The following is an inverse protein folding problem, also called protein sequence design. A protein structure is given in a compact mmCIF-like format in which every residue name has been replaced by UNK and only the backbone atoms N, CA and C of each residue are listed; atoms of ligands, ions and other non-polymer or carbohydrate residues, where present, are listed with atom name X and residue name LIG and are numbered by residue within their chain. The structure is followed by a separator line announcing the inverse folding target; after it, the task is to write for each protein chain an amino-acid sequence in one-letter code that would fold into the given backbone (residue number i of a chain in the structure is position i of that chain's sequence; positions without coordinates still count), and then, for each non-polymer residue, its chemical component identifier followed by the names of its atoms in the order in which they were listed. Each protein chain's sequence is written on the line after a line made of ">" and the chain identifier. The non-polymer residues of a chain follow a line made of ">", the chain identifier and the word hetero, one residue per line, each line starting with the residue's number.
data_IF_368499535040
#
_entry.id   IF_368499535040
#
_cell.length_a   1.000
_cell.length_b   1.000
_cell.length_c   1.000
_cell.angle_alpha   90.00
_cell.angle_beta   90.00
_cell.angle_gamma   90.00
#
_symmetry.space_group_name_H-M   'P 1'
#
loop_
_entity.id
_entity.type
_entity.pdbx_description
1 polymer ?
#
# COMPACT_ATOMS: atom_id res chain seq x y z
N UNK A 1 2.32 -21.86 12.06
CA UNK A 1 2.09 -21.42 10.35
C UNK A 1 3.35 -20.14 9.85
N UNK A 2 4.25 -19.96 8.62
CA UNK A 2 4.45 -18.72 8.29
C UNK A 2 3.71 -17.64 7.90
N UNK A 3 4.73 -16.93 8.16
CA UNK A 3 3.29 -15.37 8.18
C UNK A 3 3.23 -15.15 6.93
N UNK A 4 2.22 -14.33 6.44
CA UNK A 4 2.28 -13.94 4.54
C UNK A 4 3.32 -12.80 4.77
N UNK A 5 3.55 -13.30 3.01
CA UNK A 5 4.43 -12.40 2.89
C UNK A 5 3.96 -10.90 2.71
N UNK A 6 4.82 -9.85 3.11
CA UNK A 6 4.49 -8.20 3.26
C UNK A 6 4.22 -7.51 2.33
N UNK A 7 4.07 -6.98 1.32
CA UNK A 7 4.27 -6.24 0.34
C UNK A 7 3.72 -5.07 0.55
N UNK A 8 4.73 -4.01 0.16
CA UNK A 8 4.23 -2.64 0.47
C UNK A 8 3.89 -2.21 -1.20
N UNK A 9 2.82 -1.32 -1.43
CA UNK A 9 2.45 -1.24 -2.90
C UNK A 9 1.93 0.18 -2.93
N UNK A 10 2.82 1.32 -3.61
CA UNK A 10 2.53 2.83 -3.11
C UNK A 10 3.01 3.29 -4.48
N UNK A 11 2.23 4.11 -5.08
CA UNK A 11 2.68 5.30 -6.25
C UNK A 11 2.86 6.75 -5.24
N UNK A 12 4.41 6.91 -5.66
CA UNK A 12 4.62 8.34 -4.83
C UNK A 12 5.56 9.00 -5.62
N UNK A 13 5.40 10.26 -5.73
CA UNK A 13 6.09 11.48 -6.01
C UNK A 13 7.91 11.41 -5.89
N UNK A 14 8.54 11.38 -6.74
CA UNK A 14 9.93 10.99 -7.34
C UNK A 14 10.63 11.99 -6.39
N UNK A 15 10.47 12.97 -6.60
CA UNK A 15 11.06 14.44 -6.07
C UNK A 15 11.25 14.41 -4.56
N UNK A 16 9.76 14.37 -4.05
CA UNK A 16 9.67 14.63 -2.26
C UNK A 16 8.74 13.50 -1.85
N UNK A 17 8.67 12.18 -2.00
CA UNK A 17 7.84 11.10 -1.70
C UNK A 17 6.38 11.70 -1.35
N UNK A 18 6.04 12.73 -2.13
CA UNK A 18 4.30 13.11 -1.72
C UNK A 18 3.31 11.66 -2.35
N UNK A 19 2.62 11.12 -1.71
CA UNK A 19 1.30 9.88 -1.45
C UNK A 19 0.10 10.56 -1.63
N UNK A 20 0.18 11.21 -0.84
CA UNK A 20 -1.32 11.89 -1.29
C UNK A 20 -1.81 13.67 -0.72
N UNK A 21 -2.71 14.26 -0.46
CA UNK A 21 -3.09 15.58 -0.51
C UNK A 21 -4.63 15.46 -0.34
N UNK A 22 -4.88 16.39 0.68
CA UNK A 22 -6.39 15.88 1.09
C UNK A 22 -7.07 14.65 1.19
N UNK A 23 -6.48 13.19 1.56
CA UNK A 23 -7.20 12.00 1.11
C UNK A 23 -7.40 11.68 -0.56
N UNK A 24 -6.84 12.29 -1.24
CA UNK A 24 -6.47 11.96 -2.16
C UNK A 24 -4.98 11.73 -3.21
N UNK A 25 -4.73 10.70 -4.25
CA UNK A 25 -3.68 10.91 -5.15
C UNK A 25 -3.57 12.40 -5.71
N UNK A 26 -2.74 13.19 -5.90
CA UNK A 26 -2.46 14.20 -6.45
C UNK A 26 -2.16 13.94 -8.22
N UNK A 27 -2.36 12.60 -8.46
CA UNK A 27 -2.38 12.42 -10.02
C UNK A 27 -3.49 11.32 -10.31
N UNK A 28 -3.75 11.49 -11.67
CA UNK A 28 -4.76 10.17 -12.12
C UNK A 28 -3.67 9.71 -13.27
N UNK A 29 -3.29 8.07 -12.87
CA UNK A 29 -2.51 7.29 -13.83
C UNK A 29 -3.62 6.05 -14.04
N UNK A 30 -4.27 5.98 -15.11
CA UNK A 30 -4.66 4.47 -15.41
C UNK A 30 -3.83 3.17 -15.68
N UNK A 31 -3.26 3.42 -16.07
CA UNK A 31 -2.62 2.44 -16.13
C UNK A 31 -1.87 1.70 -14.34
N UNK A 32 -1.71 2.65 -13.55
CA UNK A 32 -1.42 2.70 -12.16
C UNK A 32 -2.04 1.42 -11.49
N UNK A 33 -3.58 2.53 -12.04
CA UNK A 33 -5.17 1.77 -11.31
C UNK A 33 -5.31 0.27 -11.47
N UNK A 34 -4.95 -0.26 -12.85
CA UNK A 34 -4.77 -1.26 -13.20
C UNK A 34 -4.20 -2.24 -12.89
N UNK A 35 -2.89 -1.68 -13.08
CA UNK A 35 -1.71 -2.55 -12.24
C UNK A 35 -1.78 -2.92 -10.60
N UNK A 36 -2.69 -1.92 -9.82
CA UNK A 36 -2.84 -2.16 -8.45
C UNK A 36 -4.00 -2.88 -8.06
N UNK A 37 -5.00 -2.81 -9.15
CA UNK A 37 -5.93 -4.37 -9.42
C UNK A 37 -5.41 -5.32 -9.67
N UNK A 38 -4.91 -5.58 -10.71
CA UNK A 38 -3.93 -6.60 -10.83
C UNK A 38 -2.99 -7.53 -10.00
N UNK A 39 -2.36 -6.95 -9.19
CA UNK A 39 -1.57 -7.23 -8.12
C UNK A 39 -2.50 -8.04 -6.99
N UNK A 40 -3.45 -6.62 -6.20
CA UNK A 40 -3.85 -7.21 -5.29
C UNK A 40 -5.60 -7.94 -5.51
N UNK A 41 -5.65 -8.47 -6.27
CA UNK A 41 -7.12 -9.33 -6.89
C UNK A 41 -6.75 -10.80 -6.10
N UNK A 42 -7.79 -10.97 -5.34
CA UNK A 42 -7.64 -12.13 -4.51
C UNK A 42 -6.88 -12.33 -3.21
N UNK A 43 -6.13 -11.71 -2.95
CA UNK A 43 -5.40 -11.34 -1.90
C UNK A 43 -5.84 -10.33 -0.85
N UNK A 44 -5.86 -10.63 0.78
CA UNK A 44 -6.14 -8.98 1.65
C UNK A 44 -5.23 -8.27 1.47
N UNK A 45 -5.51 -6.65 1.85
CA UNK A 45 -5.20 -5.47 1.82
C UNK A 45 -4.77 -5.10 3.29
N UNK A 46 -4.47 -4.23 3.48
CA UNK A 46 -3.88 -3.87 5.09
C UNK A 46 -4.17 -2.40 4.64
N UNK A 47 -4.82 -1.55 5.05
CA UNK A 47 -4.72 0.03 5.24
C UNK A 47 -5.26 0.15 6.24
N UNK A 48 -5.01 1.94 6.19
CA UNK A 48 -5.33 2.28 7.72
C UNK A 48 -6.99 3.54 7.71
N UNK A 49 -7.43 3.82 8.52
CA UNK A 49 -8.68 4.05 8.34
C UNK A 49 -9.22 5.61 7.08
N UNK A 50 -8.15 5.92 6.98
CA UNK A 50 -8.55 7.17 5.90
C UNK A 50 -8.56 6.87 4.76
N UNK A 51 -7.32 6.09 4.78
CA UNK A 51 -7.36 5.38 3.16
C UNK A 51 -8.55 4.63 2.67
N UNK A 52 -9.19 3.59 3.97
CA UNK A 52 -10.34 3.12 3.82
C UNK A 52 -11.44 4.61 3.58
N UNK A 53 -11.81 4.83 4.12
CA UNK A 53 -12.49 6.03 3.73
C UNK A 53 -12.44 6.73 2.49
N UNK A 54 -11.06 6.93 2.22
CA UNK A 54 -10.91 7.87 0.57
C UNK A 54 -11.56 6.50 -0.84
N UNK A 55 -11.17 5.30 -0.32
CA UNK A 55 -11.91 3.86 -1.21
C UNK A 55 -13.04 4.04 -1.17
N UNK A 56 -13.92 3.82 0.22
CA UNK A 56 -15.33 4.09 -0.24
C UNK A 56 -16.16 5.33 -0.81
N UNK A 57 -15.35 6.49 -0.42
CA UNK A 57 -16.13 7.91 -0.79
C UNK A 57 -15.62 7.73 -2.54
N UNK A 58 -14.30 7.24 -3.05
CA UNK A 58 -14.11 6.81 -4.87
C UNK A 58 -15.26 6.16 -5.05
N UNK A 59 -15.08 5.16 -4.63
CA UNK A 59 -15.83 3.62 -5.71
C UNK A 59 -16.90 3.83 -5.26
N UNK A 60 -17.44 4.11 -3.79
CA UNK A 60 -19.02 3.74 -3.33
C UNK A 60 -18.87 2.67 -2.72
N UNK A 61 -18.01 1.86 -2.55
CA UNK A 61 -17.86 0.62 -1.89
C UNK A 61 -16.31 -0.10 -1.45
N UNK A 62 -16.04 -0.87 -0.57
CA UNK A 62 -15.21 -1.10 -0.08
C UNK A 62 -14.40 -2.24 -1.94
N UNK A 63 -12.95 -2.28 -1.53
CA UNK A 63 -12.37 -2.76 -2.90
C UNK A 63 -13.29 -4.03 -2.94
N UNK A 64 -13.57 -4.35 -4.37
CA UNK A 64 -13.90 -5.83 -4.43
C UNK A 64 -13.20 -6.78 -4.61
N UNK A 65 -13.52 -8.39 -4.56
CA UNK A 65 -12.90 -9.28 -4.39
C UNK A 65 -11.53 -9.36 -3.52
N UNK A 66 -11.58 -8.71 -2.43
CA UNK A 66 -10.02 -8.43 -2.02
C UNK A 66 -10.61 -8.42 -0.19
N UNK A 67 -10.37 -9.06 1.08
CA UNK A 67 -10.17 -8.82 2.20
C UNK A 67 -9.71 -7.60 2.51
N UNK A 68 -10.55 -6.67 3.20
CA UNK A 68 -10.19 -5.48 3.63
C UNK A 68 -10.13 -5.69 4.96
N UNK A 69 -8.33 -5.38 5.75
CA UNK A 69 -8.33 -5.28 6.47
C UNK A 69 -8.01 -4.27 6.94
N UNK A 70 -8.50 -2.94 7.72
CA UNK A 70 -8.54 -1.91 8.56
C UNK A 70 -8.06 -1.61 9.68
N UNK A 71 -6.84 -0.74 9.76
CA UNK A 71 -6.20 -0.76 11.19
C UNK A 71 -7.21 0.84 11.62
N UNK A 72 -7.74 0.61 12.76
CA UNK A 72 -8.64 1.41 13.46
C UNK A 72 -9.15 0.28 14.69
N UNK A 73 -9.45 1.44 15.58
CA UNK A 73 -10.06 1.08 17.20
C UNK A 73 -11.10 1.27 16.86
N UNK A 74 -12.37 1.92 16.19
CA UNK A 74 -13.59 2.32 15.74
C UNK A 74 -14.20 0.55 15.19
N UNK A 75 -15.43 1.09 15.48
CA UNK A 75 -16.75 0.07 14.96
C UNK A 75 -16.53 0.37 12.84
N UNK A 76 -16.59 -0.56 12.31
CA UNK A 76 -16.99 -0.50 10.50
C UNK A 76 -18.07 -1.20 10.49
N UNK A 77 -19.15 -0.97 11.42
CA UNK A 77 -20.42 -2.02 10.98
C UNK A 77 -21.27 -1.25 9.84
N UNK A 78 -20.84 -0.18 9.45
CA UNK A 78 -21.67 -0.11 7.97
C UNK A 78 -21.35 -1.20 6.82
N UNK A 79 -19.82 -1.16 7.23
CA UNK A 79 -19.48 -2.61 6.28
C UNK A 79 -19.07 -3.31 6.89
N UNK A 80 -20.20 -4.56 6.47
CA UNK A 80 -19.99 -5.61 7.46
C UNK A 80 -18.70 -6.81 6.85
N UNK A 81 -19.00 -6.68 5.47
CA UNK A 81 -17.41 -7.52 4.78
C UNK A 81 -15.98 -6.90 5.00
N UNK A 82 -15.90 -5.86 5.38
CA UNK A 82 -14.85 -5.15 6.03
C UNK A 82 -13.80 -5.50 7.45
N UNK A 83 -12.78 -5.98 8.11
CA UNK A 83 -12.18 -6.47 8.97
C UNK A 83 -11.55 -4.97 9.68
N UNK A 84 -11.49 -4.77 10.82
CA UNK A 84 -10.98 -3.92 11.43
C UNK A 84 -9.87 -4.89 12.69
N UNK A 85 -8.89 -3.95 12.75
CA UNK A 85 -8.03 -4.23 13.76
C UNK A 85 -7.23 -2.84 14.65
N UNK A 86 -7.68 -3.47 15.65
CA UNK A 86 -6.55 -2.13 16.74
C UNK A 86 -4.86 -2.40 16.40
N UNK A 87 -4.43 -3.07 15.70
CA UNK A 87 -3.14 -3.09 15.58
C UNK A 87 -2.66 -4.07 14.58
N UNK A 88 -1.85 -3.95 13.61
CA UNK A 88 -0.83 -4.52 12.63
C UNK A 88 -0.50 -5.89 13.22
N UNK A 89 -0.26 -6.19 14.52
CA UNK A 89 0.07 -7.96 14.72
C UNK A 89 -1.29 -8.64 14.51
N UNK A 90 -2.56 -7.93 15.49
CA UNK A 90 -3.47 -8.67 15.50
C UNK A 90 -3.95 -8.71 14.16
N UNK A 91 -3.92 -7.74 13.25
CA UNK A 91 -4.37 -8.22 11.59
C UNK A 91 -3.59 -9.02 10.91
N UNK A 92 -1.75 -8.97 11.03
CA UNK A 92 -1.20 -10.56 10.65
C UNK A 92 -1.66 -11.79 10.96
N UNK A 93 -1.91 -11.78 12.64
CA UNK A 93 -2.43 -12.98 13.03
C UNK A 93 -3.81 -13.58 12.43
N UNK A 94 -4.43 -12.65 11.78
CA UNK A 94 -5.82 -12.87 11.56
C UNK A 94 -5.96 -13.74 10.03
N UNK A 95 -4.82 -13.59 9.22
CA UNK A 95 -4.10 -13.72 8.31
C UNK A 95 -3.00 -14.99 7.52
N UNK A 96 -3.05 -15.72 8.99
CA UNK A 96 -1.89 -16.07 9.43
C UNK A 96 -1.09 -17.32 8.41
N UNK A 97 -2.48 -17.98 7.69
CA UNK A 97 -2.98 -18.81 6.72
C UNK A 97 -2.28 -18.48 4.73
N UNK A 98 -2.52 -17.10 4.59
CA UNK A 98 -2.53 -16.76 3.67
C UNK A 98 -0.92 -16.41 3.11
N UNK A 99 -0.90 -16.44 1.69
CA UNK A 99 0.18 -16.08 1.19
C UNK A 99 0.77 -14.91 1.14
N UNK A 100 0.42 -13.58 0.94
CA UNK A 100 0.97 -12.83 1.28
C UNK A 100 -0.62 -11.43 1.30
N UNK A 101 0.05 -10.78 1.54
CA UNK A 101 -0.77 -9.48 2.15
C UNK A 101 -0.17 -8.06 1.40
N UNK A 102 -1.04 -7.08 0.84
CA UNK A 102 -0.27 -5.71 0.67
C UNK A 102 -0.59 -4.49 1.42
N UNK A 103 0.31 -3.96 1.68
CA UNK A 103 -0.28 -3.13 2.30
C UNK A 103 -0.39 -1.54 1.67
N UNK A 104 -1.16 -0.78 1.56
CA UNK A 104 -1.60 0.37 0.74
C UNK A 104 -1.60 1.37 1.49
N UNK A 105 -1.79 1.58 2.62
CA UNK A 105 -1.35 2.88 2.97
C UNK A 105 -1.96 3.80 4.53
N UNK A 106 -2.22 4.21 4.78
CA UNK A 106 -1.56 5.78 3.86
C UNK A 106 -0.10 6.13 4.62
N UNK A 107 0.60 7.21 4.94
CA UNK A 107 2.06 7.44 5.77
C UNK A 107 2.10 6.83 6.90
N UNK A 108 1.24 6.55 8.20
CA UNK A 108 1.63 6.04 9.07
C UNK A 108 1.53 4.46 8.74
N UNK A 109 0.59 3.80 8.27
CA UNK A 109 0.99 2.15 7.90
C UNK A 109 2.49 1.90 7.03
N UNK A 110 2.75 2.50 6.09
CA UNK A 110 4.17 2.47 5.43
C UNK A 110 5.47 2.33 6.21
N UNK A 111 5.15 3.84 7.47
CA UNK A 111 6.21 4.01 8.46
C UNK A 111 6.52 3.27 9.09
N UNK A 112 5.08 2.38 9.57
CA UNK A 112 5.15 1.07 10.62
C UNK A 112 5.74 -0.34 9.90
N UNK A 113 5.10 -0.41 8.79
CA UNK A 113 5.27 -1.73 8.14
C UNK A 113 6.45 -1.71 7.06
N UNK A 114 7.34 -0.82 7.15
CA UNK A 114 8.27 -0.76 5.98
C UNK A 114 9.75 -1.71 6.69
N UNK A 115 9.84 -1.36 8.17
CA UNK A 115 10.74 -2.16 8.47
C UNK A 115 10.75 -4.16 8.57
N UNK A 116 9.57 -4.06 8.26
CA UNK A 116 8.90 -5.71 8.01
C UNK A 116 8.42 -6.19 6.57
N UNK A 117 8.24 -5.07 5.95
CA UNK A 117 8.53 -5.70 4.66
C UNK A 117 9.31 -6.87 3.93
N UNK A 118 8.82 -7.96 2.89
CA UNK A 118 9.35 -8.59 2.30
C UNK A 118 9.48 -8.42 1.09
N UNK A 119 8.82 -7.16 0.34
CA UNK A 119 8.46 -6.84 -1.25
C UNK A 119 8.09 -5.58 -0.95
N UNK A 120 8.42 -4.53 -2.07
CA UNK A 120 8.24 -3.31 -2.61
C UNK A 120 7.75 -3.34 -3.54
N UNK A 121 6.04 -2.62 -4.15
CA UNK A 121 6.05 -2.42 -5.33
C UNK A 121 5.65 -1.16 -5.98
N UNK A 122 6.43 -0.13 -6.50
CA UNK A 122 6.59 1.23 -6.61
C UNK A 122 6.07 1.67 -7.83
N UNK A 123 5.45 2.52 -7.50
CA UNK A 123 5.06 3.66 -9.01
C UNK A 123 6.10 4.79 -8.59
N UNK A 124 6.88 5.16 -9.28
CA UNK A 124 7.34 6.76 -9.11
C UNK A 124 7.04 7.60 -10.08
N UNK A 125 6.32 8.59 -9.66
CA UNK A 125 5.28 9.15 -10.34
C UNK A 125 6.86 11.08 -10.80
N UNK A 126 6.81 11.16 -12.14
CA UNK A 126 7.21 12.39 -12.39
C UNK A 126 6.72 13.58 -12.45
N UNK A 127 7.40 14.92 -12.08
CA UNK A 127 6.64 15.84 -11.99
C UNK A 127 6.85 16.37 -10.46
N UNK A 128 5.82 17.98 -10.05
CA UNK A 128 6.07 18.53 -8.67
C UNK A 128 4.97 18.20 -8.22
N UNK A 129 4.68 18.03 -7.06
CA UNK A 129 3.08 17.69 -6.48
C UNK A 129 3.23 18.27 -5.20
N UNK A 130 2.31 18.73 -4.54
CA UNK A 130 2.19 19.05 -3.30
C UNK A 130 1.35 18.30 -2.50
N UNK A 131 1.89 17.90 -1.33
CA UNK A 131 1.33 17.16 -0.59
C UNK A 131 1.25 17.14 1.02
N UNK A 132 0.23 16.33 1.16
CA UNK A 132 0.26 16.52 2.80
C UNK A 132 0.56 15.04 3.57
N UNK A 133 0.65 13.95 3.02
CA UNK A 133 0.60 12.79 3.38
C UNK A 133 2.19 12.32 2.41
N UNK A 134 3.27 11.61 2.78
CA UNK A 134 4.65 10.90 2.52
C UNK A 134 4.82 9.83 2.73
N UNK A 135 5.22 9.04 1.92
CA UNK A 135 5.76 7.72 1.40
C UNK A 135 7.19 8.20 2.83
N UNK A 136 7.37 7.10 3.44
CA UNK A 136 9.01 7.69 4.33
C UNK A 136 10.08 7.26 4.05
N UNK A 137 11.09 7.71 4.55
CA UNK A 137 12.35 7.77 3.64
C UNK A 137 12.82 6.12 3.74
N UNK A 138 13.25 5.76 2.52
CA UNK A 138 13.40 3.95 2.01
C UNK A 138 15.03 3.87 1.41
N UNK A 139 15.24 5.12 1.00
CA UNK A 139 16.62 4.64 0.47
C UNK A 139 17.31 3.80 0.64
N UNK A 140 17.92 4.08 2.11
CA UNK A 140 18.50 3.58 2.74
C UNK A 140 18.34 1.83 2.78
N UNK A 141 17.21 1.72 3.45
CA UNK A 141 16.23 0.31 3.57
C UNK A 141 16.61 -0.46 2.35
N UNK A 142 16.15 0.38 1.14
CA UNK A 142 16.21 -0.54 -0.44
C UNK A 142 17.50 -0.83 -0.37
N UNK A 143 18.98 -0.20 -0.33
CA UNK A 143 20.42 -0.46 -0.42
C UNK A 143 20.76 -1.31 0.35
N UNK A 144 20.22 -1.39 1.78
CA UNK A 144 20.83 -2.65 2.32
C UNK A 144 19.89 -3.48 2.75
N UNK A 145 18.71 -3.84 2.58
CA UNK A 145 18.11 -4.71 2.78
C UNK A 145 17.61 -5.67 1.20
N UNK A 146 17.10 -4.93 0.31
CA UNK A 146 16.07 -5.18 -0.96
C UNK A 146 17.37 -5.30 -2.03
N UNK A 147 16.61 -5.68 -3.44
CA UNK A 147 17.35 -5.57 -4.90
C UNK A 147 16.25 -5.46 -5.50
N UNK A 148 16.77 -4.66 -6.34
CA UNK A 148 15.76 -3.87 -7.32
C UNK A 148 15.15 -5.22 -8.55
N UNK A 149 14.40 -5.96 -8.55
CA UNK A 149 14.09 -7.10 -9.60
C UNK A 149 13.16 -6.60 -10.63
N UNK A 150 12.48 -5.64 -10.61
CA UNK A 150 11.93 -5.37 -12.01
C UNK A 150 12.39 -3.66 -12.00
N UNK A 151 12.69 -2.57 -13.61
CA UNK A 151 12.26 -1.33 -13.87
C UNK A 151 11.80 -1.05 -14.91
N UNK A 152 10.27 -0.60 -15.16
CA UNK A 152 9.67 -0.46 -15.94
C UNK A 152 9.41 1.06 -16.46
N UNK A 153 10.15 1.48 -17.12
CA UNK A 153 9.93 3.09 -17.57
C UNK A 153 8.67 3.20 -18.27
N UNK A 154 7.99 4.22 -18.14
CA UNK A 154 6.60 4.78 -19.13
C UNK A 154 6.72 5.83 -19.36
N UNK A 155 5.82 6.82 -19.66
CA UNK A 155 5.53 8.46 -20.23
C UNK A 155 5.23 9.02 -18.79
N UNK A 156 5.82 9.48 -17.98
CA UNK A 156 5.82 10.61 -16.71
C UNK A 156 5.81 9.50 -15.48
N UNK A 157 6.15 8.40 -15.53
CA UNK A 157 6.79 7.42 -14.36
C UNK A 157 7.00 6.09 -14.46
N UNK A 158 7.41 5.43 -13.54
CA UNK A 158 7.95 3.99 -13.97
C UNK A 158 7.59 3.32 -12.54
N UNK A 159 7.57 1.91 -12.62
CA UNK A 159 7.01 0.86 -11.85
C UNK A 159 8.21 0.18 -11.32
N UNK A 160 8.83 -0.08 -10.17
CA UNK A 160 10.10 -0.71 -9.41
C UNK A 160 9.85 -1.51 -8.45
N UNK A 161 10.02 -3.08 -8.92
CA UNK A 161 9.91 -3.88 -7.81
C UNK A 161 11.28 -4.43 -7.17
N UNK A 162 10.91 -3.96 -5.70
CA UNK A 162 12.10 -4.87 -4.47
C UNK A 162 11.45 -6.02 -4.13
N UNK A 163 12.62 -6.57 -4.16
CA UNK A 163 12.71 -7.98 -2.76
C UNK A 163 13.95 -7.60 -2.13
N UNK A 164 13.49 -8.28 -0.70
CA UNK A 164 13.99 -8.37 0.38
C UNK A 164 15.25 -9.62 -0.31
N UNK A 165 16.32 -8.86 0.01
CA UNK A 165 18.38 -10.36 0.47
C UNK A 165 17.64 -10.94 1.13
N UNK A 166 17.94 -11.89 1.30
CA UNK A 166 18.17 -12.96 1.40
C UNK A 166 19.78 -13.07 2.86
#
# INVERSE_FOLDING_TARGET
>A
MARPEIIILAAIAGKNRVIGKDGKLPWHISEDLKRFKRLTIGYPVLMGRKTFESIVERLGKPLPERRSLVLTSKSLAEHPDVESYPSIESALAAIAGEEKIFVIGGERVFKETLEMADGLELTIVEGDYDGDAFFPEYEEIIENRFSLTLKEGKDGFRFETYEKRQ
#
